data_IF_521573981071
#
_entry.id   IF_521573981071
#
_cell.length_a   1.000
_cell.length_b   1.000
_cell.length_c   1.000
_cell.angle_alpha   90.00
_cell.angle_beta   90.00
_cell.angle_gamma   90.00
#
_symmetry.space_group_name_H-M   'P 1'
#
loop_
_entity.id
_entity.type
_entity.pdbx_description
1 polymer ?
#
# COMPACT_ATOMS: atom_id res chain seq x y z
N UNK A 1 -49.73 -15.22 -6.98
CA UNK A 1 -49.42 -14.64 -7.86
C UNK A 1 -49.59 -13.22 -7.77
N UNK A 2 -49.16 -12.53 -7.31
CA UNK A 2 -47.64 -11.90 -7.95
C UNK A 2 -47.32 -10.84 -6.71
N UNK A 3 -45.77 -11.45 -6.29
CA UNK A 3 -44.73 -10.58 -5.75
C UNK A 3 -44.62 -9.44 -6.66
N UNK A 4 -44.54 -8.27 -6.32
CA UNK A 4 -43.41 -7.00 -6.68
C UNK A 4 -42.52 -6.75 -5.83
N UNK A 5 -41.38 -6.34 -6.52
CA UNK A 5 -40.17 -6.54 -5.72
C UNK A 5 -39.75 -5.26 -4.83
N UNK A 6 -38.76 -5.53 -3.46
CA UNK A 6 -38.57 -4.91 -2.52
C UNK A 6 -37.57 -3.87 -3.25
N UNK A 7 -37.84 -2.65 -3.30
CA UNK A 7 -36.87 -1.57 -4.40
C UNK A 7 -36.12 -1.32 -3.68
N UNK A 8 -34.70 -2.18 -4.17
CA UNK A 8 -33.06 -1.83 -3.73
C UNK A 8 -32.71 -0.36 -3.62
N UNK A 9 -33.03 -0.20 -2.57
CA UNK A 9 -31.86 1.33 -1.91
C UNK A 9 -30.75 1.16 -2.69
N UNK A 10 -30.27 2.26 -3.93
CA UNK A 10 -29.43 2.14 -4.23
C UNK A 10 -27.98 3.11 -3.30
N UNK A 11 -28.25 3.38 -2.16
CA UNK A 11 -27.19 4.05 -1.19
C UNK A 11 -26.42 2.87 -1.02
N UNK A 12 -25.86 2.57 -1.75
CA UNK A 12 -23.89 1.46 -1.06
C UNK A 12 -23.30 2.98 -1.22
N UNK A 13 -23.18 2.96 0.40
CA UNK A 13 -22.44 4.02 1.04
C UNK A 13 -20.96 3.53 1.02
N UNK A 14 -20.41 4.45 -0.01
CA UNK A 14 -18.96 4.23 -0.45
C UNK A 14 -18.24 4.41 0.89
N UNK A 15 -18.04 3.24 1.98
CA UNK A 15 -17.27 2.75 2.23
C UNK A 15 -15.52 3.99 2.74
N UNK A 16 -15.36 4.77 3.20
CA UNK A 16 -14.26 5.27 3.39
C UNK A 16 -13.08 4.09 3.84
N UNK A 17 -12.09 3.74 2.79
CA UNK A 17 -11.26 3.08 3.38
C UNK A 17 -10.89 3.86 4.90
N UNK A 18 -11.19 2.42 6.00
CA UNK A 18 -10.71 2.35 7.46
C UNK A 18 -9.53 2.87 7.71
N UNK A 19 -8.98 4.25 7.85
CA UNK A 19 -8.20 5.20 8.53
C UNK A 19 -7.68 4.44 9.64
N UNK A 20 -6.76 3.47 9.58
CA UNK A 20 -5.96 2.64 10.27
C UNK A 20 -4.72 1.99 9.52
N UNK A 21 -3.57 1.96 10.16
CA UNK A 21 -2.58 1.14 9.73
C UNK A 21 -2.57 -0.44 9.76
N UNK A 22 -2.60 -0.77 8.71
CA UNK A 22 -2.67 -2.66 8.34
C UNK A 22 -1.37 -2.82 8.30
N UNK A 23 -1.23 -4.31 8.81
CA UNK A 23 0.12 -4.96 8.82
C UNK A 23 0.33 -5.78 7.24
N UNK A 24 1.73 -5.62 7.12
CA UNK A 24 1.56 -6.31 5.92
C UNK A 24 3.23 -6.58 6.27
N UNK A 25 3.37 -8.00 5.64
CA UNK A 25 4.75 -9.07 5.46
C UNK A 25 5.51 -9.65 3.86
N UNK A 26 6.74 -9.16 4.33
CA UNK A 26 7.35 -9.11 2.71
C UNK A 26 8.20 -9.80 2.87
N UNK A 27 8.84 -10.15 2.15
CA UNK A 27 10.26 -10.87 1.95
C UNK A 27 11.46 -9.93 1.35
N UNK A 28 12.17 -9.27 1.84
CA UNK A 28 13.76 -8.65 1.74
C UNK A 28 15.11 -9.51 1.66
N UNK A 29 15.51 -9.63 0.88
CA UNK A 29 17.07 -9.25 0.67
C UNK A 29 17.41 -9.43 2.75
N UNK A 30 18.20 -10.06 2.95
CA UNK A 30 18.61 -9.71 4.32
C UNK A 30 19.60 -8.97 4.85
N UNK A 31 20.27 -8.52 3.75
CA UNK A 31 21.27 -7.43 3.52
C UNK A 31 20.75 -6.17 3.58
N UNK A 32 19.84 -5.77 2.89
CA UNK A 32 18.80 -4.65 2.29
C UNK A 32 18.29 -4.21 3.86
N UNK A 33 17.16 -5.38 4.90
CA UNK A 33 17.29 -5.07 5.83
C UNK A 33 18.01 -4.63 6.74
N UNK A 34 19.40 -5.41 6.91
CA UNK A 34 20.15 -4.98 7.89
C UNK A 34 20.78 -3.65 7.40
N UNK A 35 20.89 -3.14 6.44
CA UNK A 35 21.16 -1.79 6.19
C UNK A 35 19.91 -0.93 6.51
N UNK A 36 18.84 -1.31 6.21
CA UNK A 36 17.56 -0.45 6.44
C UNK A 36 17.83 -0.57 7.84
N UNK A 37 18.03 -0.84 8.69
CA UNK A 37 17.85 -0.63 10.45
C UNK A 37 19.11 -0.43 10.68
N UNK A 38 20.46 -0.33 10.17
CA UNK A 38 21.57 0.69 10.78
C UNK A 38 21.14 1.98 10.19
N UNK A 39 20.56 2.17 9.15
CA UNK A 39 20.03 3.63 8.71
C UNK A 39 18.78 4.17 9.79
N UNK A 40 18.24 3.27 10.44
CA UNK A 40 16.79 3.75 11.08
C UNK A 40 17.08 4.04 12.99
N UNK A 41 18.64 3.49 12.84
CA UNK A 41 18.83 3.91 14.50
C UNK A 41 19.83 4.87 14.39
N UNK A 42 20.68 4.99 13.34
CA UNK A 42 21.18 6.09 13.16
C UNK A 42 20.64 7.12 13.39
N UNK A 43 19.58 7.46 12.37
CA UNK A 43 18.12 8.50 12.19
C UNK A 43 17.31 8.37 13.44
N UNK A 44 17.26 8.00 14.54
CA UNK A 44 16.08 7.71 15.34
C UNK A 44 16.17 8.45 16.36
N UNK A 45 17.12 10.04 16.35
CA UNK A 45 16.55 11.07 17.24
C UNK A 45 16.01 12.67 16.33
N UNK A 46 15.77 13.46 16.93
CA UNK A 46 15.70 14.18 16.10
C UNK A 46 16.46 14.92 15.14
N UNK A 47 16.15 15.39 14.35
CA UNK A 47 15.02 16.04 14.01
C UNK A 47 13.78 14.46 13.42
N UNK A 48 14.46 13.92 12.47
CA UNK A 48 14.12 12.51 11.76
C UNK A 48 13.41 11.69 12.33
N UNK A 49 13.37 10.88 13.68
CA UNK A 49 12.66 10.05 14.57
C UNK A 49 12.47 9.37 13.92
N UNK A 50 13.35 8.66 12.53
CA UNK A 50 13.36 7.77 11.75
C UNK A 50 12.79 6.55 12.45
N UNK A 51 11.96 5.27 11.90
CA UNK A 51 11.82 3.82 12.00
C UNK A 51 11.00 3.03 10.82
N UNK A 52 11.74 2.16 10.93
CA UNK A 52 10.76 0.76 9.95
C UNK A 52 9.87 1.46 9.15
N UNK A 53 9.13 1.22 10.01
CA UNK A 53 7.38 1.52 9.49
C UNK A 53 7.50 3.22 8.34
N UNK A 54 8.51 4.50 9.39
CA UNK A 54 8.29 5.34 8.26
C UNK A 54 9.35 5.62 7.26
N UNK A 55 10.43 4.41 7.52
CA UNK A 55 11.08 4.38 6.23
C UNK A 55 10.58 4.05 5.06
N UNK A 56 9.56 2.83 5.36
CA UNK A 56 8.84 1.48 4.18
C UNK A 56 7.62 2.68 4.04
N UNK A 57 6.68 3.23 4.68
CA UNK A 57 6.11 4.23 4.23
C UNK A 57 6.40 5.34 2.93
N UNK A 58 7.54 5.79 3.71
CA UNK A 58 8.38 6.92 2.38
C UNK A 58 8.92 6.31 1.67
N UNK A 59 9.50 5.24 1.18
CA UNK A 59 9.88 4.18 0.05
C UNK A 59 8.54 3.99 -0.76
N UNK A 60 7.69 3.34 -0.29
CA UNK A 60 6.55 3.07 -0.79
C UNK A 60 5.90 4.30 -1.79
N UNK A 61 5.43 5.52 -1.26
CA UNK A 61 5.26 6.85 -1.48
C UNK A 61 5.64 7.11 -2.61
N UNK A 62 6.74 7.50 -2.41
CA UNK A 62 8.04 7.85 -3.76
C UNK A 62 8.42 6.60 -4.91
N UNK A 63 7.96 5.43 -4.80
CA UNK A 63 8.19 4.38 -5.36
C UNK A 63 6.75 4.87 -6.55
N UNK A 64 5.51 4.79 -5.81
CA UNK A 64 4.77 4.47 -6.06
C UNK A 64 4.73 5.94 -7.07
N UNK A 65 4.47 6.61 -6.46
CA UNK A 65 5.24 8.36 -7.44
C UNK A 65 5.54 8.29 -8.68
N UNK A 66 7.12 7.69 -8.49
CA UNK A 66 7.92 7.52 -9.67
C UNK A 66 7.37 6.51 -10.49
N UNK A 67 6.62 5.23 -10.31
CA UNK A 67 6.22 4.44 -11.41
C UNK A 67 4.58 4.83 -11.74
N UNK A 68 3.84 6.26 -11.29
CA UNK A 68 2.87 6.72 -11.73
C UNK A 68 3.15 7.53 -12.78
N UNK A 69 4.52 8.24 -12.55
CA UNK A 69 5.47 9.28 -13.57
C UNK A 69 5.42 8.34 -14.97
N UNK A 70 6.24 7.24 -14.68
CA UNK A 70 6.79 6.39 -15.44
C UNK A 70 5.92 5.48 -16.49
N UNK A 71 4.88 4.77 -15.69
CA UNK A 71 3.64 4.09 -16.67
C UNK A 71 2.80 4.52 -16.70
N UNK A 72 2.36 5.74 -15.97
CA UNK A 72 0.62 6.16 -16.38
C UNK A 72 0.09 7.64 -16.40
N UNK A 73 1.72 8.05 -16.90
CA UNK A 73 1.49 9.63 -16.78
C UNK A 73 1.52 10.35 -15.54
N UNK A 74 1.80 10.19 -14.62
CA UNK A 74 1.49 10.73 -13.55
C UNK A 74 0.47 10.84 -13.01
N UNK A 75 -0.41 9.89 -13.67
CA UNK A 75 -2.11 9.42 -12.72
C UNK A 75 -1.93 8.24 -12.25
N UNK A 76 -3.16 8.54 -11.03
CA UNK A 76 -3.45 7.65 -10.31
C UNK A 76 -3.94 6.28 -11.25
N UNK A 77 -2.98 5.09 -10.46
CA UNK A 77 -3.44 3.64 -10.78
C UNK A 77 -5.05 3.32 -10.70
N UNK A 78 -5.28 2.80 -11.29
CA UNK A 78 -7.03 2.44 -11.41
C UNK A 78 -7.08 1.20 -10.37
N UNK A 79 -8.31 1.59 -9.25
CA UNK A 79 -8.29 0.56 -8.36
C UNK A 79 -8.48 -0.94 -8.62
N UNK A 80 -7.32 -1.84 -8.01
CA UNK A 80 -7.20 -3.30 -8.12
C UNK A 80 -9.21 -3.59 -8.49
N UNK A 81 -9.48 -4.69 -9.06
CA UNK A 81 -10.61 -5.44 -9.47
C UNK A 81 -10.44 -6.83 -8.55
N UNK A 82 -9.59 -7.17 -8.57
CA UNK A 82 -9.19 -8.36 -7.56
C UNK A 82 -8.03 -7.80 -6.30
N UNK A 83 -8.05 -9.27 -5.13
CA UNK A 83 -7.41 -8.74 -4.12
C UNK A 83 -5.84 -9.32 -4.98
N UNK A 84 -4.81 -9.05 -4.22
CA UNK A 84 -3.13 -9.26 -5.10
C UNK A 84 -3.35 -10.91 -4.34
N UNK A 85 -3.31 -11.63 -5.39
CA UNK A 85 -2.96 -13.33 -5.26
C UNK A 85 -1.27 -13.07 -4.20
N UNK A 86 -1.57 -13.84 -3.40
CA UNK A 86 0.14 -13.94 -2.65
C UNK A 86 0.52 -15.20 -3.44
N UNK A 87 1.64 -15.05 -3.74
CA UNK A 87 3.05 -15.77 -4.14
C UNK A 87 3.78 -15.12 -4.77
N UNK A 88 4.86 -15.81 -5.14
CA UNK A 88 6.35 -15.67 -5.36
C UNK A 88 5.97 -14.93 -6.77
N UNK A 89 6.62 -13.65 -7.41
CA UNK A 89 6.70 -13.53 -8.60
C UNK A 89 6.97 -13.98 -9.85
N UNK A 90 5.53 -14.43 -10.27
CA UNK A 90 6.46 -15.38 -11.95
C UNK A 90 7.60 -14.27 -12.46
N UNK A 91 8.46 -15.29 -13.04
CA UNK A 91 9.39 -14.41 -13.23
C UNK A 91 9.69 -13.61 -14.60
N UNK A 92 10.33 -12.02 -14.55
CA UNK A 92 10.86 -11.90 -15.32
C UNK A 92 12.22 -12.61 -15.79
#
# INVERSE_FOLDING_TARGET
MNDKPRLHDPTATTAEPARGKVRATLYLPADLLDEARDAVVHLAGYPARMTLTKLAEQAFRTEIERLKHEHNRGKEFPKRTEDLKGGRPIAA
#
